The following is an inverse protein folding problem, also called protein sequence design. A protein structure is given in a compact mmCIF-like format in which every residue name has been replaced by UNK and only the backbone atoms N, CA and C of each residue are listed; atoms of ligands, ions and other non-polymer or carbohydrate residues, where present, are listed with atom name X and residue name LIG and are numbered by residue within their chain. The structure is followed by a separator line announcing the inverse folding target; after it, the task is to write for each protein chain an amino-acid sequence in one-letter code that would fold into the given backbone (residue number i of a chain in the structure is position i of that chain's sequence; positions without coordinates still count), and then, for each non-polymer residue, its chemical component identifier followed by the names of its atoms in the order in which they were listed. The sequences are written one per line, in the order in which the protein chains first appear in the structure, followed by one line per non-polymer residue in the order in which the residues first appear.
data_IF_405176334926
#
_entry.id   IF_405176334926
#
_cell.length_a   1.000
_cell.length_b   1.000
_cell.length_c   1.000
_cell.angle_alpha   90.00
_cell.angle_beta   90.00
_cell.angle_gamma   90.00
#
_symmetry.space_group_name_H-M   'P 1'
#
loop_
_entity.id
_entity.type
_entity.pdbx_description
1 polymer ?
#
# COMPACT_ATOMS: atom_id res chain seq x y z
N UNK A 1 37.37 -23.96 9.15
CA UNK A 1 38.02 -23.68 7.92
C UNK A 1 37.55 -22.12 7.45
N UNK A 2 38.73 -21.52 7.09
CA UNK A 2 38.76 -19.67 7.02
C UNK A 2 37.99 -19.36 5.91
N UNK A 3 37.06 -18.41 5.74
CA UNK A 3 36.20 -17.74 4.49
C UNK A 3 37.22 -16.55 4.54
N UNK A 4 37.23 -16.78 3.01
CA UNK A 4 38.02 -15.44 2.87
C UNK A 4 37.88 -14.34 2.38
N UNK A 5 39.32 -14.00 2.51
CA UNK A 5 39.61 -12.12 2.04
C UNK A 5 38.62 -11.90 0.52
N UNK A 6 38.12 -10.92 0.62
CA UNK A 6 37.64 -10.47 -0.53
C UNK A 6 38.95 -10.20 -1.85
N UNK A 7 38.59 -10.63 -2.81
CA UNK A 7 39.87 -10.58 -3.86
C UNK A 7 40.00 -9.32 -4.26
N UNK A 8 41.37 -8.35 -4.66
CA UNK A 8 41.40 -7.29 -4.67
C UNK A 8 41.17 -6.49 -6.11
N UNK A 9 40.27 -7.23 -6.85
CA UNK A 9 39.29 -6.76 -8.00
C UNK A 9 38.96 -5.24 -8.15
N UNK A 10 39.12 -4.63 -8.74
CA UNK A 10 38.62 -3.22 -8.77
C UNK A 10 37.35 -3.34 -9.78
N UNK A 11 36.08 -3.04 -8.42
CA UNK A 11 34.80 -3.14 -8.25
C UNK A 11 34.34 -2.56 -9.79
N UNK A 12 33.11 -2.59 -10.74
CA UNK A 12 33.30 -2.04 -12.00
C UNK A 12 32.48 -0.55 -11.69
N UNK A 13 32.77 0.49 -12.56
CA UNK A 13 32.20 1.78 -12.38
C UNK A 13 31.67 2.18 -13.71
N UNK A 14 30.11 3.25 -13.03
CA UNK A 14 29.70 3.45 -13.99
C UNK A 14 28.98 4.30 -13.53
N UNK A 15 28.32 5.45 -14.58
CA UNK A 15 27.87 6.82 -13.89
C UNK A 15 26.70 6.82 -13.52
N UNK A 16 25.75 5.50 -13.89
CA UNK A 16 24.16 5.99 -13.45
C UNK A 16 24.10 4.36 -13.43
N UNK A 17 23.63 3.65 -12.43
CA UNK A 17 22.64 2.41 -12.23
C UNK A 17 21.20 2.60 -12.01
N UNK A 18 20.71 2.08 -13.27
CA UNK A 18 19.25 1.85 -13.18
C UNK A 18 18.36 0.56 -12.75
N UNK A 19 17.52 0.70 -11.38
CA UNK A 19 16.58 -0.14 -10.76
C UNK A 19 15.62 -0.01 -11.72
N UNK A 20 15.06 -1.59 -12.10
CA UNK A 20 13.72 -1.14 -12.63
C UNK A 20 13.05 -2.43 -11.57
N UNK A 21 12.26 -1.37 -10.62
CA UNK A 21 10.94 -2.14 -10.15
C UNK A 21 10.37 -3.14 -10.66
N UNK A 22 10.28 -4.55 -11.07
CA UNK A 22 9.24 -5.70 -11.74
C UNK A 22 9.06 -6.85 -10.65
N UNK A 23 7.14 -7.13 -10.94
CA UNK A 23 6.73 -8.27 -10.56
C UNK A 23 7.35 -9.64 -11.21
N UNK A 24 7.47 -10.90 -10.64
CA UNK A 24 7.88 -12.03 -10.88
C UNK A 24 7.44 -12.05 -12.65
N UNK A 25 5.97 -12.55 -12.43
CA UNK A 25 5.25 -12.37 -13.67
C UNK A 25 5.11 -11.60 -14.65
N UNK A 26 5.88 -10.31 -14.45
CA UNK A 26 5.74 -9.23 -15.44
C UNK A 26 6.95 -9.46 -16.62
N UNK A 27 6.39 -10.84 -17.00
CA UNK A 27 7.82 -11.15 -18.22
C UNK A 27 7.37 -10.59 -19.93
N UNK A 28 6.16 -9.83 -20.05
CA UNK A 28 5.72 -8.94 -20.98
C UNK A 28 6.01 -7.55 -20.73
N UNK A 29 6.16 -7.05 -19.76
CA UNK A 29 6.54 -5.94 -19.20
C UNK A 29 8.18 -5.29 -19.57
N UNK A 30 8.80 -6.74 -19.29
CA UNK A 30 10.33 -6.70 -19.43
C UNK A 30 10.67 -6.70 -20.57
N UNK A 31 10.02 -7.66 -21.62
CA UNK A 31 10.18 -7.63 -22.81
C UNK A 31 10.21 -7.05 -23.48
N UNK A 32 9.01 -5.36 -23.13
CA UNK A 32 8.76 -4.26 -24.03
C UNK A 32 9.80 -3.18 -23.42
N UNK A 33 10.04 -3.25 -22.44
CA UNK A 33 11.47 -2.06 -21.83
C UNK A 33 12.53 -2.60 -22.48
N UNK A 34 13.54 -3.84 -23.14
CA UNK A 34 14.22 -4.92 -23.47
C UNK A 34 14.04 -4.30 -25.13
N UNK A 35 13.02 -4.17 -25.43
CA UNK A 35 12.71 -3.68 -27.28
C UNK A 35 12.75 -2.17 -27.08
N UNK A 36 12.84 -1.44 -26.08
CA UNK A 36 12.75 0.02 -26.31
C UNK A 36 13.60 0.94 -25.49
N UNK A 37 13.59 1.37 -24.66
CA UNK A 37 14.48 2.06 -23.94
C UNK A 37 15.70 1.43 -23.32
N UNK A 38 15.36 0.29 -22.81
CA UNK A 38 16.46 -0.59 -22.23
C UNK A 38 17.49 -1.11 -23.23
N UNK A 39 16.67 -1.40 -24.29
CA UNK A 39 17.70 -2.34 -25.48
C UNK A 39 18.49 -1.08 -25.99
N UNK A 40 18.04 -0.09 -26.24
CA UNK A 40 18.54 1.38 -26.40
C UNK A 40 19.37 1.82 -25.83
N UNK A 41 19.88 1.69 -24.64
CA UNK A 41 21.06 1.65 -23.31
C UNK A 41 22.07 0.00 -23.55
N UNK A 42 21.04 -0.57 -23.80
CA UNK A 42 22.39 -1.71 -24.01
C UNK A 42 22.53 -2.28 -25.05
N UNK A 43 22.50 -1.57 -26.04
CA UNK A 43 23.34 -1.63 -27.63
C UNK A 43 23.97 -0.07 -27.93
N UNK A 44 23.66 1.16 -27.30
CA UNK A 44 24.32 2.17 -27.46
C UNK A 44 26.07 2.06 -27.03
N UNK A 45 27.05 2.59 -27.99
CA UNK A 45 28.30 2.65 -27.81
C UNK A 45 28.89 2.94 -26.55
N UNK A 46 28.41 4.47 -25.98
CA UNK A 46 28.38 4.91 -24.72
C UNK A 46 27.82 4.28 -23.95
N UNK A 47 26.42 4.27 -23.81
CA UNK A 47 25.62 4.03 -22.58
C UNK A 47 25.98 2.93 -22.27
N UNK A 48 26.27 1.59 -23.05
CA UNK A 48 26.48 0.18 -22.61
C UNK A 48 27.64 0.15 -21.54
N UNK A 49 28.40 1.09 -22.11
CA UNK A 49 29.72 0.95 -20.47
C UNK A 49 29.25 2.30 -19.49
N UNK A 50 28.71 3.25 -19.45
CA UNK A 50 28.33 3.97 -18.64
C UNK A 50 26.92 3.71 -17.66
N UNK A 51 26.16 3.16 -18.19
CA UNK A 51 24.76 2.93 -17.69
C UNK A 51 24.89 1.33 -17.36
N UNK A 52 24.30 1.05 -16.21
CA UNK A 52 23.92 0.05 -15.80
C UNK A 52 22.82 -0.26 -15.58
N UNK A 53 21.60 -1.44 -15.91
CA UNK A 53 20.52 -1.73 -15.87
C UNK A 53 20.08 -2.79 -15.24
N UNK A 54 19.00 -2.46 -14.29
CA UNK A 54 18.91 -4.43 -13.20
C UNK A 54 17.50 -3.94 -13.32
N UNK A 55 16.49 -5.16 -13.81
CA UNK A 55 15.26 -5.77 -13.09
C UNK A 55 15.33 -6.27 -12.36
N UNK A 56 14.91 -5.35 -11.01
CA UNK A 56 15.07 -5.45 -9.57
C UNK A 56 13.59 -6.95 -9.20
N UNK A 57 13.78 -8.28 -8.65
CA UNK A 57 13.20 -8.76 -8.66
C UNK A 57 13.23 -9.99 -7.50
N UNK A 58 12.01 -9.92 -6.17
CA UNK A 58 11.92 -11.15 -5.50
C UNK A 58 11.75 -12.20 -6.05
N UNK A 59 13.11 -13.05 -5.50
CA UNK A 59 13.86 -13.78 -5.75
C UNK A 59 12.21 -15.52 -5.09
N UNK A 60 11.67 -14.87 -3.95
CA UNK A 60 10.57 -15.80 -3.62
C UNK A 60 9.22 -15.45 -3.86
N UNK A 61 8.14 -16.77 -4.34
CA UNK A 61 7.01 -15.95 -4.62
C UNK A 61 5.87 -16.10 -3.27
N UNK A 62 5.04 -15.47 -3.21
CA UNK A 62 4.30 -15.78 -2.19
C UNK A 62 3.51 -17.02 -2.48
N UNK A 63 3.15 -17.84 -1.52
CA UNK A 63 2.93 -19.45 -1.12
C UNK A 63 1.45 -19.02 -1.17
N UNK A 64 0.71 -17.84 -0.36
CA UNK A 64 -0.75 -18.06 -0.43
C UNK A 64 -1.39 -17.54 -1.69
N UNK A 65 -1.92 -18.39 -2.34
CA UNK A 65 -2.87 -17.82 -3.67
C UNK A 65 -3.73 -16.74 -2.60
N UNK A 66 -4.60 -15.72 -3.66
CA UNK A 66 -4.89 -14.45 -3.94
C UNK A 66 -6.10 -14.50 -3.08
N UNK A 67 -6.86 -15.59 -3.42
CA UNK A 67 -8.25 -16.00 -2.59
C UNK A 67 -8.28 -16.20 -0.72
N UNK A 68 -7.21 -17.04 -0.73
CA UNK A 68 -6.70 -16.94 0.48
C UNK A 68 -5.90 -15.97 1.41
N UNK A 69 -5.32 -14.82 1.01
CA UNK A 69 -4.66 -13.61 1.47
C UNK A 69 -5.30 -13.19 2.44
N UNK A 70 -5.22 -12.79 3.55
CA UNK A 70 -5.84 -11.79 4.43
C UNK A 70 -6.48 -10.37 3.59
N UNK A 71 -4.97 -9.81 3.20
CA UNK A 71 -5.31 -8.95 2.07
C UNK A 71 -4.69 -8.80 1.42
N UNK A 72 -5.25 -7.92 -0.16
CA UNK A 72 -4.78 -8.36 -1.45
C UNK A 72 -3.23 -7.82 -1.37
N UNK A 73 -2.66 -7.06 -1.10
CA UNK A 73 -1.57 -5.97 -0.81
C UNK A 73 -0.32 -7.02 -0.06
N UNK A 74 -1.08 -8.31 0.64
CA UNK A 74 0.35 -8.79 1.83
C UNK A 74 0.22 -10.67 1.33
N UNK A 75 1.50 -11.09 1.70
CA UNK A 75 1.24 -12.33 1.52
C UNK A 75 0.92 -13.26 2.80
N UNK A 76 0.21 -12.34 3.63
CA UNK A 76 -0.73 -13.06 4.80
C UNK A 76 -1.73 -14.65 4.62
N UNK A 77 -1.71 -15.49 4.84
CA UNK A 77 -2.93 -16.28 4.94
C UNK A 77 -4.31 -16.00 5.73
N UNK A 78 -5.02 -15.82 5.36
CA UNK A 78 -6.13 -15.79 5.96
C UNK A 78 -7.08 -16.93 6.81
N UNK A 79 -6.92 -17.34 8.20
CA UNK A 79 -7.71 -18.05 8.79
C UNK A 79 -8.88 -18.38 9.43
N UNK A 80 -9.38 -19.23 8.39
CA UNK A 80 -10.83 -19.39 8.92
C UNK A 80 -11.14 -20.63 9.49
N UNK A 81 -11.86 -20.99 10.47
CA UNK A 81 -12.39 -21.80 11.22
C UNK A 81 -13.58 -22.33 10.59
N UNK A 82 -13.92 -23.37 10.54
CA UNK A 82 -15.47 -24.09 10.11
C UNK A 82 -16.99 -23.71 10.94
N UNK A 83 -16.74 -23.51 12.17
CA UNK A 83 -17.72 -23.53 13.11
C UNK A 83 -17.98 -21.31 12.53
N UNK A 84 -17.08 -20.63 12.22
CA UNK A 84 -17.19 -19.27 11.65
C UNK A 84 -18.68 -18.85 11.01
N UNK A 85 -18.61 -19.98 10.18
CA UNK A 85 -20.00 -19.94 9.23
C UNK A 85 -21.46 -19.63 9.63
N UNK A 86 -21.65 -20.38 10.81
CA UNK A 86 -22.90 -20.35 11.11
C UNK A 86 -23.33 -19.45 11.76
N UNK A 87 -24.34 -19.07 11.45
CA UNK A 87 -25.25 -17.85 12.30
C UNK A 87 -25.00 -16.54 11.67
N UNK A 88 -26.03 -15.37 12.27
CA UNK A 88 -26.15 -14.28 12.46
C UNK A 88 -24.97 -13.73 13.48
N UNK A 89 -24.01 -13.02 13.74
CA UNK A 89 -24.12 -12.45 14.89
C UNK A 89 -23.44 -10.82 14.76
N UNK A 90 -23.55 -10.46 16.19
CA UNK A 90 -23.41 -8.89 16.73
C UNK A 90 -21.73 -8.71 16.12
N UNK A 91 -21.35 -7.42 16.13
CA UNK A 91 -20.16 -7.44 15.96
C UNK A 91 -19.61 -7.42 17.10
N UNK A 92 -20.29 -5.99 18.21
CA UNK A 92 -19.79 -5.53 19.16
C UNK A 92 -20.84 -5.85 20.13
N UNK A 93 -20.28 -6.56 21.44
CA UNK A 93 -21.05 -6.63 22.45
C UNK A 93 -20.97 -6.15 23.60
N UNK A 94 -21.65 -5.88 24.74
CA UNK A 94 -21.22 -5.81 25.88
C UNK A 94 -20.73 -6.92 26.97
N UNK A 95 -19.77 -6.42 27.20
CA UNK A 95 -19.57 -7.94 28.04
C UNK A 95 -20.01 -8.07 29.31
N UNK A 96 -21.16 -9.48 29.39
CA UNK A 96 -22.24 -9.30 30.67
C UNK A 96 -22.67 -8.26 31.03
N UNK A 97 -24.26 -8.52 31.87
CA UNK A 97 -25.29 -7.30 32.19
C UNK A 97 -25.23 -7.18 33.68
N UNK A 98 -24.04 -8.33 34.41
CA UNK A 98 -23.29 -7.93 35.52
C UNK A 98 -22.06 -6.93 35.92
N UNK A 99 -21.65 -6.33 34.84
CA UNK A 99 -20.31 -5.53 35.10
C UNK A 99 -20.39 -4.73 34.04
N UNK A 100 -21.56 -3.71 33.44
CA UNK A 100 -21.35 -2.55 32.40
C UNK A 100 -20.35 -1.86 32.72
N UNK A 101 -19.27 -2.13 31.01
CA UNK A 101 -18.21 -1.39 31.10
C UNK A 101 -18.30 0.23 31.14
N UNK A 102 -17.29 0.66 31.89
CA UNK A 102 -17.51 2.58 32.00
C UNK A 102 -17.04 3.22 30.80
N UNK A 103 -19.00 3.74 30.95
CA UNK A 103 -19.46 4.44 29.80
C UNK A 103 -19.16 5.90 30.02
N UNK A 104 -18.42 6.75 28.84
CA UNK A 104 -18.68 7.83 28.69
C UNK A 104 -19.50 8.60 27.49
N UNK A 105 -19.28 9.74 28.48
CA UNK A 105 -20.09 11.01 27.24
C UNK A 105 -19.28 11.66 26.14
N UNK A 106 -19.53 11.35 25.19
CA UNK A 106 -19.23 11.98 23.89
C UNK A 106 -19.79 13.10 23.14
N UNK A 107 -19.72 14.07 22.51
CA UNK A 107 -20.15 15.24 21.36
C UNK A 107 -19.90 14.88 20.64
N UNK A 108 -20.98 14.68 18.98
CA UNK A 108 -20.11 14.71 17.41
C UNK A 108 -20.65 13.48 17.75
N UNK A 109 -20.25 13.41 16.16
CA UNK A 109 -20.23 11.97 15.40
C UNK A 109 -19.44 10.54 15.79
N UNK A 110 -19.65 9.84 16.93
CA UNK A 110 -18.62 8.48 17.08
C UNK A 110 -18.72 7.44 15.29
N UNK A 111 -17.87 7.48 15.56
CA UNK A 111 -16.96 6.63 14.13
C UNK A 111 -16.37 5.13 14.81
N UNK A 112 -16.58 4.52 14.47
CA UNK A 112 -16.07 2.77 14.72
C UNK A 112 -15.60 2.34 12.89
N UNK A 113 -13.87 2.21 12.66
CA UNK A 113 -13.53 2.02 11.35
C UNK A 113 -13.30 0.30 11.95
N UNK A 114 -13.87 -0.30 10.67
CA UNK A 114 -13.38 -1.66 10.55
C UNK A 114 -12.87 -2.52 9.21
N UNK A 115 -12.30 -3.61 9.07
CA UNK A 115 -12.11 -4.05 7.85
C UNK A 115 -13.09 -5.45 7.64
N UNK A 116 -13.24 -5.41 6.39
CA UNK A 116 -13.82 -6.89 6.55
C UNK A 116 -12.73 -7.97 5.74
N UNK A 117 -12.34 -8.90 6.11
CA UNK A 117 -11.72 -10.19 5.56
C UNK A 117 -12.20 -11.28 4.51
N UNK A 118 -13.36 -11.33 4.70
CA UNK A 118 -14.05 -12.17 3.91
C UNK A 118 -15.50 -11.42 3.71
N UNK A 119 -16.36 -11.71 2.24
CA UNK A 119 -17.48 -10.85 2.35
C UNK A 119 -18.23 -11.29 3.22
N UNK A 120 -19.16 -10.70 3.76
CA UNK A 120 -19.76 -10.18 4.69
C UNK A 120 -21.22 -9.92 4.51
N UNK A 121 -22.63 -10.06 5.02
CA UNK A 121 -24.11 -9.65 4.80
C UNK A 121 -24.53 -8.75 5.90
N UNK A 122 -24.68 -7.45 5.54
CA UNK A 122 -25.03 -6.74 6.93
C UNK A 122 -26.51 -7.02 6.87
N UNK A 123 -26.94 -7.27 7.91
CA UNK A 123 -28.48 -7.64 8.04
C UNK A 123 -29.25 -6.49 8.93
N UNK A 124 -28.49 -5.92 10.04
CA UNK A 124 -29.29 -4.98 11.01
C UNK A 124 -28.00 -3.95 11.37
N UNK A 125 -28.16 -3.34 11.66
CA UNK A 125 -27.74 -1.56 12.28
C UNK A 125 -27.94 -1.88 14.01
N UNK A 126 -27.11 -1.27 14.66
CA UNK A 126 -27.40 -1.11 16.38
C UNK A 126 -26.65 -0.02 16.92
N UNK A 127 -27.47 -0.08 18.15
CA UNK A 127 -26.87 1.33 19.07
C UNK A 127 -26.64 0.22 20.38
N UNK A 128 -25.65 0.44 21.07
CA UNK A 128 -24.84 -0.48 22.27
C UNK A 128 -25.61 0.23 23.27
N UNK A 129 -25.50 -0.46 24.33
CA UNK A 129 -26.43 -0.24 25.62
C UNK A 129 -28.00 -0.22 25.76
N UNK A 130 -28.80 -0.46 24.98
CA UNK A 130 -30.02 -0.75 24.74
C UNK A 130 -30.70 1.25 24.84
N UNK A 131 -30.18 2.13 25.82
CA UNK A 131 -30.81 3.24 26.00
C UNK A 131 -30.74 4.61 24.22
N UNK A 132 -31.70 4.15 23.94
CA UNK A 132 -32.26 5.69 22.91
C UNK A 132 -32.64 6.80 23.65
N UNK A 133 -31.64 7.92 23.52
CA UNK A 133 -31.96 8.86 23.76
C UNK A 133 -33.13 10.12 23.83
N UNK A 134 -33.71 10.77 23.99
CA UNK A 134 -34.52 10.96 23.77
C UNK A 134 -35.29 11.48 22.26
N UNK A 135 -34.13 12.54 21.76
CA UNK A 135 -33.89 13.17 20.84
C UNK A 135 -33.44 12.32 19.44
N UNK A 136 -33.13 10.81 19.81
CA UNK A 136 -32.95 10.05 18.34
C UNK A 136 -31.93 10.22 18.33
N UNK A 137 -31.39 8.98 17.92
CA UNK A 137 -29.56 8.87 16.96
C UNK A 137 -29.91 8.18 15.81
N UNK A 138 -28.81 8.30 15.07
CA UNK A 138 -28.75 8.28 13.47
C UNK A 138 -27.36 7.10 13.53
N UNK A 139 -27.61 6.41 13.06
CA UNK A 139 -26.76 4.95 13.01
C UNK A 139 -26.49 4.70 11.76
N UNK A 140 -25.21 5.06 10.96
CA UNK A 140 -25.25 4.68 9.46
C UNK A 140 -23.67 3.61 9.41
N UNK A 141 -23.70 3.12 8.30
CA UNK A 141 -22.40 2.60 7.70
C UNK A 141 -22.20 3.16 6.66
N UNK A 142 -20.76 3.62 6.90
CA UNK A 142 -20.21 4.46 5.72
C UNK A 142 -19.38 3.62 4.80
N UNK A 143 -19.07 3.62 3.58
CA UNK A 143 -18.05 3.89 3.24
C UNK A 143 -16.94 4.37 2.90
N UNK A 144 -15.58 3.96 3.88
CA UNK A 144 -14.40 4.85 4.29
C UNK A 144 -13.16 5.19 3.38
N UNK A 145 -13.25 4.57 1.76
CA UNK A 145 -12.63 4.76 0.69
C UNK A 145 -13.39 5.96 0.15
N UNK A 146 -14.82 5.26 -0.34
CA UNK A 146 -15.97 6.42 -1.06
C UNK A 146 -16.43 7.57 -0.76
N UNK A 147 -15.97 7.79 1.05
CA UNK A 147 -16.65 8.62 1.49
C UNK A 147 -18.20 8.67 1.44
N UNK A 148 -18.70 7.29 1.16
CA UNK A 148 -20.04 7.22 0.85
C UNK A 148 -21.39 6.46 1.98
N UNK A 149 -22.02 7.20 1.94
CA UNK A 149 -23.34 6.25 3.00
C UNK A 149 -23.72 5.24 2.34
N UNK A 150 -23.55 3.90 3.00
CA UNK A 150 -23.83 2.61 2.41
C UNK A 150 -25.85 2.29 2.89
N UNK A 151 -25.93 2.46 4.27
CA UNK A 151 -26.84 1.91 5.21
C UNK A 151 -26.95 3.62 6.01
N UNK A 152 -28.42 3.54 6.48
CA UNK A 152 -28.76 4.69 7.56
C UNK A 152 -29.86 4.06 8.18
N UNK A 153 -29.90 4.13 9.12
CA UNK A 153 -30.87 3.74 10.15
C UNK A 153 -31.13 4.84 11.43
N UNK A 154 -32.32 5.59 11.75
CA UNK A 154 -32.83 6.34 12.98
C UNK A 154 -33.23 5.71 14.07
N UNK A 155 -32.87 5.88 14.94
CA UNK A 155 -33.79 5.43 16.53
C UNK A 155 -34.48 6.51 17.19
N UNK A 156 -35.42 6.86 17.46
CA UNK A 156 -36.26 7.18 17.95
C UNK A 156 -36.91 7.03 19.33
N UNK A 157 -37.37 7.97 19.69
CA UNK A 157 -38.36 7.24 21.19
C UNK A 157 -39.98 6.53 20.51
N UNK A 158 -39.92 7.33 19.29
CA UNK A 158 -41.54 6.30 18.74
C UNK A 158 -41.03 4.87 18.14
N UNK A 159 -39.75 5.03 17.99
CA UNK A 159 -39.35 3.78 17.09
C UNK A 159 -38.17 3.68 18.03
N UNK A 160 -37.56 2.53 18.52
CA UNK A 160 -36.39 2.92 19.32
C UNK A 160 -36.27 1.33 18.57
N UNK A 161 -36.23 0.29 18.24
CA UNK A 161 -35.94 -0.99 17.74
C UNK A 161 -35.98 -2.12 18.54
N UNK A 162 -35.66 -2.99 18.22
CA UNK A 162 -35.62 -4.76 18.83
C UNK A 162 -34.32 -4.43 19.41
N UNK A 163 -34.69 -4.99 20.75
CA UNK A 163 -33.38 -4.90 21.86
C UNK A 163 -33.43 -6.26 22.10
N UNK A 164 -32.21 -6.76 21.86
CA UNK A 164 -31.46 -7.90 21.59
C UNK A 164 -29.90 -7.93 22.46
N UNK A 165 -29.99 -8.83 23.36
CA UNK A 165 -28.54 -8.88 23.84
C UNK A 165 -27.85 -7.77 24.22
N UNK A 166 -28.59 -6.87 25.11
CA UNK A 166 -27.84 -5.30 25.72
C UNK A 166 -27.63 -4.21 24.53
N UNK A 167 -28.48 -4.79 23.33
CA UNK A 167 -27.76 -3.72 22.11
C UNK A 167 -29.62 -3.46 21.58
N UNK A 168 -29.96 -2.52 20.71
CA UNK A 168 -30.97 -2.10 20.28
C UNK A 168 -30.63 -2.18 18.81
N UNK A 169 -31.62 -2.93 18.08
CA UNK A 169 -31.20 -2.95 16.76
C UNK A 169 -32.29 -2.33 15.71
N UNK A 170 -32.14 -2.49 14.23
CA UNK A 170 -33.09 -2.24 13.66
C UNK A 170 -32.68 -2.71 12.19
N UNK A 171 -33.55 -3.40 11.58
CA UNK A 171 -33.60 -4.24 10.34
C UNK A 171 -33.12 -3.32 8.94
N UNK A 172 -32.26 -4.06 8.01
CA UNK A 172 -31.92 -2.78 7.30
C UNK A 172 -31.83 -3.99 5.53
N UNK A 173 -31.90 -2.94 4.63
CA UNK A 173 -31.99 -4.04 3.27
C UNK A 173 -30.41 -4.92 3.73
N UNK A 174 -30.50 -5.96 3.11
CA UNK A 174 -29.18 -7.07 3.06
C UNK A 174 -28.41 -6.56 1.96
N UNK A 175 -27.06 -5.96 2.75
CA UNK A 175 -25.42 -5.29 2.05
C UNK A 175 -24.69 -6.33 1.83
N UNK A 176 -24.30 -6.71 1.14
CA UNK A 176 -23.17 -7.55 0.68
C UNK A 176 -21.73 -6.08 0.77
N UNK A 177 -20.72 -6.96 2.22
CA UNK A 177 -19.41 -6.18 1.74
C UNK A 177 -18.68 -6.92 1.36
N UNK A 178 -17.84 -6.52 0.33
CA UNK A 178 -17.02 -7.46 -0.33
C UNK A 178 -15.67 -7.65 0.80
N UNK A 179 -14.86 -8.60 0.22
CA UNK A 179 -13.27 -8.93 0.56
C UNK A 179 -12.46 -7.39 0.41
N UNK A 180 -11.92 -7.02 1.42
CA UNK A 180 -10.74 -6.22 1.67
C UNK A 180 -11.57 -4.27 1.84
N UNK A 181 -12.92 -4.99 1.84
CA UNK A 181 -14.15 -3.53 2.23
C UNK A 181 -13.84 -2.76 3.49
N UNK A 182 -13.47 -1.53 3.60
CA UNK A 182 -12.78 -0.80 4.49
C UNK A 182 -14.14 0.27 5.09
N UNK A 183 -14.93 0.35 6.14
CA UNK A 183 -16.16 0.87 5.94
C UNK A 183 -16.09 1.51 7.94
N UNK A 184 -16.85 2.24 8.26
CA UNK A 184 -17.05 3.27 9.41
C UNK A 184 -18.51 3.05 9.37
N UNK A 185 -18.67 2.35 10.73
CA UNK A 185 -20.38 2.34 11.18
C UNK A 185 -19.96 3.66 12.21
N UNK A 186 -20.82 4.88 12.07
CA UNK A 186 -21.05 5.83 12.87
C UNK A 186 -22.20 6.73 13.46
N UNK A 187 -22.57 6.47 14.64
CA UNK A 187 -23.64 7.12 14.96
C UNK A 187 -23.57 8.45 15.84
N UNK A 188 -24.69 9.17 15.16
CA UNK A 188 -24.66 10.93 15.19
C UNK A 188 -25.85 11.04 16.48
N UNK A 189 -25.90 12.27 17.06
CA UNK A 189 -27.51 12.71 17.83
C UNK A 189 -28.41 13.30 16.38
N UNK A 190 -29.67 13.04 16.42
CA UNK A 190 -30.53 13.44 16.17
C UNK A 190 -30.72 15.35 15.79
N UNK A 191 -30.47 15.50 17.23
CA UNK A 191 -30.33 17.03 17.72
C UNK A 191 -29.00 17.84 17.65
N UNK A 192 -28.82 18.83 17.50
CA UNK A 192 -28.13 20.17 17.52
C UNK A 192 -26.67 19.15 17.76
N UNK A 193 -25.02 19.47 17.07
CA UNK A 193 -24.26 19.14 17.62
C UNK A 193 -23.26 18.93 18.89
N UNK A 194 -24.02 19.42 20.02
CA UNK A 194 -23.85 19.06 21.34
C UNK A 194 -24.32 18.41 22.17
N UNK A 195 -25.11 17.68 21.72
CA UNK A 195 -26.16 16.46 22.07
C UNK A 195 -25.10 14.91 22.80
N UNK A 196 -24.84 14.79 24.34
CA UNK A 196 -23.81 13.86 24.62
C UNK A 196 -24.22 12.18 23.85
N UNK A 197 -23.61 11.65 23.39
CA UNK A 197 -24.11 10.23 23.30
C UNK A 197 -22.99 9.52 24.17
N UNK A 198 -23.85 8.13 24.76
CA UNK A 198 -23.42 7.01 25.65
C UNK A 198 -22.06 6.15 24.79
N UNK A 199 -20.91 6.16 25.55
CA UNK A 199 -20.02 5.84 24.42
C UNK A 199 -19.50 4.58 25.62
N UNK A 200 -18.74 3.50 24.58
CA UNK A 200 -18.27 2.59 25.64
C UNK A 200 -16.53 2.17 25.02
N UNK A 201 -15.63 2.14 25.61
CA UNK A 201 -14.08 1.52 25.26
C UNK A 201 -14.50 0.32 24.62
N UNK A 202 -13.94 0.37 23.43
CA UNK A 202 -13.63 -0.55 22.14
C UNK A 202 -12.77 -1.52 23.12
N UNK A 203 -12.10 -1.25 23.81
CA UNK A 203 -10.91 -2.86 24.93
C UNK A 203 -11.63 -2.96 25.73
N UNK A 204 -13.35 -2.43 26.53
CA UNK A 204 -13.80 -3.23 27.16
C UNK A 204 -15.11 -4.21 26.50
N UNK A 205 -15.27 -3.92 25.13
CA UNK A 205 -16.32 -4.35 24.28
C UNK A 205 -15.74 -6.25 24.10
N UNK A 206 -16.80 -6.77 23.86
CA UNK A 206 -16.81 -8.37 23.51
C UNK A 206 -16.68 -8.30 21.65
N UNK A 207 -15.57 -8.30 20.67
CA UNK A 207 -15.36 -8.36 19.54
C UNK A 207 -16.04 -9.62 19.10
N UNK A 208 -16.86 -9.77 18.27
CA UNK A 208 -17.24 -10.85 17.62
C UNK A 208 -16.53 -11.14 15.98
N UNK A 209 -15.63 -11.42 15.95
CA UNK A 209 -14.60 -11.01 14.71
C UNK A 209 -14.88 -12.33 13.81
N UNK A 210 -15.97 -13.02 14.54
CA UNK A 210 -15.50 -14.50 13.44
C UNK A 210 -15.12 -15.50 12.85
N UNK A 211 -13.40 -15.51 13.74
CA UNK A 211 -11.95 -15.89 13.53
C UNK A 211 -11.35 -15.05 12.50
N UNK A 212 -11.62 -13.76 11.99
CA UNK A 212 -10.98 -13.23 11.25
C UNK A 212 -11.61 -12.45 10.26
N UNK A 213 -12.99 -12.75 10.81
CA UNK A 213 -13.79 -11.93 8.94
C UNK A 213 -13.70 -10.83 9.06
N UNK A 214 -14.01 -10.28 10.47
CA UNK A 214 -14.20 -9.43 10.51
C UNK A 214 -12.90 -8.16 11.54
N UNK A 215 -12.09 -6.83 11.11
CA UNK A 215 -11.12 -6.63 11.87
C UNK A 215 -11.36 -5.55 12.48
N UNK A 216 -11.33 -4.66 13.70
CA UNK A 216 -11.53 -3.39 14.20
C UNK A 216 -10.04 -2.51 13.85
N UNK A 217 -10.58 -1.16 13.61
CA UNK A 217 -9.08 -0.84 13.45
C UNK A 217 -9.51 0.36 14.50
N UNK A 218 -7.98 0.60 14.68
CA UNK A 218 -7.68 1.76 15.75
C UNK A 218 -7.94 2.78 15.37
N UNK A 219 -8.48 3.93 15.36
CA UNK A 219 -8.44 5.53 15.39
C UNK A 219 -7.18 6.08 15.50
N UNK A 220 -6.70 6.83 14.91
CA UNK A 220 -5.40 7.64 15.06
C UNK A 220 -5.64 8.87 14.90
N UNK A 221 -6.25 9.54 16.31
CA UNK A 221 -6.63 11.28 16.53
C UNK A 221 -5.63 11.96 16.30
N UNK A 222 -5.80 12.89 15.55
CA UNK A 222 -4.34 14.13 15.12
C UNK A 222 -5.27 15.32 16.22
N UNK A 223 -4.65 15.35 17.31
CA UNK A 223 -5.48 16.79 17.86
C UNK A 223 -4.59 18.12 17.25
N UNK A 224 -5.99 18.71 16.39
CA UNK A 224 -4.83 19.72 15.48
C UNK A 224 -4.48 21.35 16.71
N UNK A 225 -4.33 21.24 18.19
CA UNK A 225 -4.34 22.29 18.69
C UNK A 225 -2.82 22.19 19.29
N UNK A 226 -2.35 21.36 19.66
CA UNK A 226 -0.93 21.34 20.28
C UNK A 226 0.30 21.02 19.63
N UNK A 227 0.92 21.78 19.16
CA UNK A 227 2.12 21.78 18.22
C UNK A 227 2.88 20.80 18.86
N UNK A 228 2.64 19.73 19.43
CA UNK A 228 3.46 18.74 19.97
C UNK A 228 3.06 17.50 18.84
N UNK A 229 4.13 16.54 19.06
CA UNK A 229 4.24 15.34 18.07
C UNK A 229 3.06 14.82 18.75
N UNK A 230 2.30 13.81 18.18
CA UNK A 230 1.22 13.20 18.52
C UNK A 230 1.61 12.01 19.53
N UNK A 231 1.85 12.59 20.96
CA UNK A 231 2.27 11.20 21.80
C UNK A 231 0.71 10.79 21.71
N UNK A 232 1.40 9.20 21.30
CA UNK A 232 0.61 8.06 21.47
C UNK A 232 -0.15 8.30 23.17
N UNK A 233 -1.15 9.41 23.12
CA UNK A 233 -2.30 9.06 23.99
C UNK A 233 -3.08 7.48 23.61
N UNK A 234 -2.89 6.91 24.70
CA UNK A 234 -3.90 5.79 25.07
C UNK A 234 -5.43 6.50 25.33
N UNK A 235 -5.67 7.48 23.61
CA UNK A 235 -7.17 7.44 23.71
C UNK A 235 -7.96 6.47 23.41
N UNK A 236 -8.41 5.95 24.69
CA UNK A 236 -9.16 5.06 24.66
C UNK A 236 -10.45 5.34 23.47
N UNK A 237 -10.33 4.42 22.46
CA UNK A 237 -11.39 4.43 21.53
C UNK A 237 -12.74 4.13 22.45
N UNK A 238 -13.70 5.37 21.52
CA UNK A 238 -14.77 4.47 22.51
C UNK A 238 -16.15 4.64 20.73
N UNK A 239 -17.05 3.71 21.09
CA UNK A 239 -18.14 3.57 20.08
C UNK A 239 -19.40 3.58 20.76
N UNK A 240 -20.29 3.79 20.00
CA UNK A 240 -21.89 3.64 20.31
C UNK A 240 -22.76 2.49 19.58
N UNK A 241 -22.26 2.07 18.33
CA UNK A 241 -22.91 1.68 17.62
C UNK A 241 -22.29 0.29 17.52
N UNK A 242 -23.24 -0.79 16.76
CA UNK A 242 -22.82 -2.24 16.21
C UNK A 242 -23.62 -2.36 15.09
N UNK A 243 -23.26 -3.62 14.98
CA UNK A 243 -24.43 -4.19 13.43
C UNK A 243 -23.96 -5.31 13.74
N UNK A 244 -25.58 -5.82 13.57
CA UNK A 244 -25.56 -7.74 13.08
C UNK A 244 -24.89 -7.95 11.42
N UNK A 245 -24.59 -9.04 11.77
CA UNK A 245 -23.81 -9.70 10.28
C UNK A 245 -23.69 -11.33 10.24
N UNK A 246 -23.55 -11.71 9.04
CA UNK A 246 -23.41 -13.04 8.78
C UNK A 246 -22.55 -12.70 7.84
N UNK A 247 -21.57 -14.53 7.87
CA UNK A 247 -20.92 -14.44 6.16
C UNK A 247 -21.39 -14.67 5.08
N UNK A 248 -21.36 -13.88 4.32
CA UNK A 248 -21.86 -14.16 2.91
C UNK A 248 -21.06 -14.96 1.95
N UNK A 249 -22.42 -16.08 1.53
CA UNK A 249 -21.80 -17.52 1.25
C UNK A 249 -23.19 -17.64 0.04
N UNK A 250 -22.63 -17.64 -0.98
CA UNK A 250 -23.33 -18.32 -2.36
C UNK A 250 -22.13 -18.99 -2.90
N UNK A 251 -21.48 -18.69 -2.87
CA UNK A 251 -19.98 -19.63 -3.85
C UNK A 251 -18.69 -20.16 -3.36
N UNK A 252 -18.64 -20.10 -1.39
CA UNK A 252 -17.67 -20.88 -0.96
C UNK A 252 -17.98 -22.38 -0.79
N UNK A 253 -18.51 -22.85 -1.22
CA UNK A 253 -19.02 -24.60 -1.35
C UNK A 253 -18.85 -25.37 -2.81
N UNK A 254 -18.54 -23.96 -3.67
CA UNK A 254 -18.91 -24.29 -5.16
C UNK A 254 -17.18 -24.15 -5.77
N UNK A 255 -16.68 -23.79 -5.12
CA UNK A 255 -15.29 -23.26 -4.91
C UNK A 255 -14.15 -24.24 -4.69
N UNK A 256 -13.53 -24.89 -5.38
CA UNK A 256 -12.31 -25.67 -4.78
C UNK A 256 -11.55 -25.54 -3.60
N UNK A 257 -11.79 -27.16 -2.95
CA UNK A 257 -11.01 -26.85 -1.43
C UNK A 257 -10.04 -26.01 -1.27
N UNK A 258 -9.98 -25.07 -0.24
CA UNK A 258 -8.36 -24.79 0.09
C UNK A 258 -7.52 -25.64 -0.60
N UNK A 259 -7.03 -26.51 0.10
CA UNK A 259 -5.89 -27.82 -0.75
C UNK A 259 -6.13 -27.68 -2.02
N UNK A 260 -7.03 -28.00 -2.70
CA UNK A 260 -7.01 -28.40 -4.24
C UNK A 260 -6.15 -26.43 -4.97
N UNK A 261 -7.32 -25.22 -4.44
CA UNK A 261 -6.30 -23.55 -4.87
C UNK A 261 -4.87 -23.89 -4.18
N UNK A 262 -4.89 -24.43 -3.18
CA UNK A 262 -3.17 -23.98 -2.88
C UNK A 262 -2.31 -25.37 -3.93
N UNK A 263 -2.75 -26.61 -3.93
CA UNK A 263 -2.10 -27.30 -5.24
C UNK A 263 -2.17 -26.44 -6.91
N UNK A 264 -3.22 -26.09 -7.12
CA UNK A 264 -2.95 -25.04 -8.41
C UNK A 264 -2.09 -24.12 -8.45
N UNK A 265 -2.05 -23.67 -7.36
CA UNK A 265 -1.40 -22.11 -7.09
C UNK A 265 0.26 -22.87 -7.00
N UNK A 266 0.41 -23.64 -6.47
CA UNK A 266 2.20 -24.50 -6.38
C UNK A 266 1.96 -24.97 -7.81
N UNK A 267 1.36 -25.38 -9.06
CA UNK A 267 1.73 -25.54 -9.89
C UNK A 267 2.26 -24.18 -10.94
N UNK A 268 0.87 -23.22 -10.96
CA UNK A 268 1.31 -22.18 -10.95
C UNK A 268 2.99 -21.61 -10.87
N UNK A 269 3.25 -21.11 -9.22
CA UNK A 269 4.24 -21.28 -9.23
C UNK A 269 5.86 -21.41 -9.40
N UNK A 270 5.39 -22.36 -9.93
CA UNK A 270 6.71 -23.61 -10.61
C UNK A 270 6.58 -22.85 -11.70
N UNK A 271 5.37 -22.95 -12.84
CA UNK A 271 5.52 -22.72 -13.92
C UNK A 271 6.39 -21.35 -14.22
N UNK A 272 6.08 -19.83 -13.33
CA UNK A 272 6.56 -18.86 -12.92
C UNK A 272 8.04 -18.89 -13.01
N UNK A 273 8.33 -19.84 -11.78
CA UNK A 273 9.66 -20.12 -11.57
C UNK A 273 10.58 -20.27 -12.53
N UNK A 274 9.96 -21.48 -13.21
CA UNK A 274 10.97 -21.79 -14.54
C UNK A 274 11.03 -20.98 -15.97
N UNK A 275 9.98 -20.26 -15.89
CA UNK A 275 10.35 -18.78 -16.49
C UNK A 275 11.19 -18.09 -16.76
N UNK A 276 10.95 -17.70 -14.91
CA UNK A 276 11.89 -16.59 -14.87
C UNK A 276 13.59 -17.49 -14.71
N UNK A 277 13.86 -18.35 -14.07
CA UNK A 277 15.29 -18.81 -14.37
C UNK A 277 15.74 -18.63 -15.59
N UNK A 278 14.97 -18.98 -16.75
CA UNK A 278 14.77 -19.03 -18.15
C UNK A 278 15.38 -17.85 -18.62
N UNK A 279 14.91 -16.65 -18.32
CA UNK A 279 14.84 -15.25 -18.29
C UNK A 279 16.28 -14.63 -17.86
N UNK A 280 16.42 -15.02 -16.65
CA UNK A 280 17.81 -15.06 -15.87
C UNK A 280 18.95 -15.26 -16.27
N UNK A 281 19.25 -16.33 -16.85
CA UNK A 281 19.99 -17.02 -17.44
C UNK A 281 20.01 -16.65 -19.18
N UNK A 282 19.06 -16.13 -19.85
CA UNK A 282 19.28 -15.63 -21.18
C UNK A 282 19.55 -14.13 -21.65
N UNK A 283 19.20 -13.50 -20.33
CA UNK A 283 19.53 -11.79 -20.56
C UNK A 283 20.57 -11.36 -19.61
N UNK A 284 20.48 -11.68 -18.82
CA UNK A 284 21.50 -11.58 -17.52
C UNK A 284 21.28 -9.83 -16.81
N UNK A 285 20.51 -9.83 -17.10
CA UNK A 285 20.07 -8.38 -16.47
C UNK A 285 18.50 -8.20 -15.39
N UNK A 286 18.57 -9.20 -14.66
CA UNK A 286 17.43 -9.62 -13.61
C UNK A 286 18.42 -9.83 -12.65
N UNK A 287 18.23 -8.85 -11.41
CA UNK A 287 18.67 -8.82 -9.67
C UNK A 287 17.48 -9.33 -8.82
N UNK A 288 17.94 -10.72 -8.57
CA UNK A 288 17.15 -11.67 -7.72
C UNK A 288 16.99 -11.11 -6.33
N UNK A 289 16.61 -10.62 -5.53
CA UNK A 289 17.17 -9.94 -4.24
C UNK A 289 16.17 -10.89 -3.15
N UNK A 290 16.78 -11.25 -1.97
CA UNK A 290 16.22 -12.07 -1.28
C UNK A 290 14.72 -11.90 -0.90
N UNK A 291 13.50 -11.54 -1.41
CA UNK A 291 12.63 -10.69 -0.70
C UNK A 291 11.49 -11.78 -1.27
N UNK A 292 10.43 -11.80 -0.68
CA UNK A 292 9.00 -12.46 -1.09
C UNK A 292 8.28 -11.09 -2.11
N UNK A 293 7.95 -11.41 -2.80
CA UNK A 293 7.74 -10.61 -4.09
C UNK A 293 5.83 -10.39 -3.59
N UNK A 294 6.09 -8.94 -3.24
CA UNK A 294 4.48 -8.68 -2.86
C UNK A 294 4.93 -6.91 -2.96
N UNK A 295 3.60 -6.39 -3.14
CA UNK A 295 3.30 -5.11 -2.64
C UNK A 295 4.16 -4.37 -1.73
N UNK A 296 3.38 -4.79 -0.14
CA UNK A 296 4.22 -3.91 0.57
C UNK A 296 5.60 -4.15 1.22
N UNK A 297 5.97 -5.21 0.14
CA UNK A 297 6.86 -5.92 0.26
C UNK A 297 8.61 -4.75 -0.72
N UNK A 298 7.94 -3.99 -1.77
CA UNK A 298 8.43 -3.13 -2.45
C UNK A 298 9.67 -2.03 -1.42
N UNK A 299 9.13 -1.92 -0.38
CA UNK A 299 10.36 -0.83 0.27
C UNK A 299 11.80 -1.93 0.37
N UNK A 300 11.24 -3.10 1.31
CA UNK A 300 12.23 -4.04 1.27
C UNK A 300 13.16 -4.93 -0.30
N UNK A 301 12.32 -4.68 -1.10
CA UNK A 301 13.07 -4.91 -2.58
C UNK A 301 13.91 -3.77 -2.87
N UNK A 302 13.79 -2.65 -2.61
CA UNK A 302 14.47 -1.45 -3.21
C UNK A 302 15.45 -1.38 -2.28
N UNK A 303 15.65 -1.72 -1.16
CA UNK A 303 17.07 -1.54 -0.15
C UNK A 303 17.43 -2.86 -0.28
N UNK A 304 17.40 -4.09 -0.79
CA UNK A 304 18.19 -4.86 -1.42
C UNK A 304 18.68 -4.73 -2.26
N UNK A 305 18.19 -4.03 -3.74
CA UNK A 305 18.43 -3.42 -4.92
C UNK A 305 19.94 -2.18 -4.22
N UNK A 306 19.65 -1.24 -3.49
CA UNK A 306 20.81 -0.59 -2.91
C UNK A 306 21.97 -1.10 -2.12
N UNK A 307 21.58 -2.46 -1.14
CA UNK A 307 22.87 -2.94 -0.95
C UNK A 307 23.59 -3.56 -1.68
N UNK A 308 22.68 -4.38 -2.72
CA UNK A 308 23.20 -4.79 -4.15
C UNK A 308 24.57 -3.94 -4.81
N UNK A 309 23.82 -2.85 -5.32
CA UNK A 309 24.24 -1.74 -5.75
C UNK A 309 25.53 -0.95 -4.85
N UNK A 310 25.87 -1.16 -3.93
CA UNK A 310 27.03 -0.53 -2.88
C UNK A 310 27.72 -1.68 -2.63
N UNK A 311 27.36 -2.65 -2.51
CA UNK A 311 28.71 -3.79 -2.42
C UNK A 311 29.43 -4.27 -3.87
N UNK A 312 28.64 -3.73 -4.88
CA UNK A 312 29.17 -5.13 -6.19
C UNK A 312 29.48 -3.74 -7.34
N UNK A 313 29.35 -2.08 -7.25
CA UNK A 313 29.33 -1.66 -8.13
C UNK A 313 29.56 -0.16 -7.74
N UNK A 314 31.12 0.78 -8.46
CA UNK A 314 31.14 1.83 -8.53
C UNK A 314 30.48 3.03 -8.79
N UNK A 315 29.74 3.74 -8.51
CA UNK A 315 28.84 4.70 -9.48
C UNK A 315 28.21 6.06 -9.04
N UNK A 316 27.76 7.01 -9.44
CA UNK A 316 27.58 8.37 -9.05
C UNK A 316 26.17 8.72 -8.64
N UNK A 317 25.53 7.85 -9.26
CA UNK A 317 23.65 7.74 -9.43
C UNK A 317 23.33 6.55 -9.85
N UNK A 318 21.89 6.29 -8.86
CA UNK A 318 21.05 5.57 -9.06
C UNK A 318 19.80 6.09 -9.43
N UNK A 319 19.16 5.54 -10.61
CA UNK A 319 18.05 5.55 -11.20
C UNK A 319 16.89 4.86 -10.97
N UNK A 320 15.81 4.76 -9.84
CA UNK A 320 14.92 4.03 -9.37
C UNK A 320 13.68 4.01 -10.80
N UNK A 321 12.97 3.33 -11.19
CA UNK A 321 11.84 3.42 -11.83
C UNK A 321 10.77 2.03 -11.65
N UNK A 322 9.90 1.87 -12.98
CA UNK A 322 9.19 0.40 -12.37
C UNK A 322 9.28 0.12 -14.01
N UNK A 323 8.32 -1.17 -14.12
CA UNK A 323 8.78 -1.77 -15.79
C UNK A 323 7.30 -1.50 -16.06
N UNK A 324 6.48 -0.46 -15.90
CA UNK A 324 5.49 0.12 -16.73
C UNK A 324 5.86 1.54 -16.59
N UNK A 325 7.31 2.16 -16.74
CA UNK A 325 7.18 3.52 -17.21
C UNK A 325 8.32 3.94 -18.22
N UNK A 326 8.26 5.02 -19.09
CA UNK A 326 8.81 4.80 -20.43
C UNK A 326 9.51 5.87 -19.19
N UNK A 327 10.79 5.99 -19.85
CA UNK A 327 12.07 6.45 -19.58
C UNK A 327 13.28 7.11 -21.16
N UNK A 328 12.97 8.63 -20.82
CA UNK A 328 13.75 9.41 -21.65
C UNK A 328 14.94 9.51 -21.61
N UNK A 329 16.09 8.56 -21.58
CA UNK A 329 17.66 8.52 -20.95
C UNK A 329 18.32 9.33 -21.71
N UNK A 330 18.15 10.00 -22.61
CA UNK A 330 19.20 11.09 -23.27
C UNK A 330 18.73 12.39 -22.55
N UNK A 331 17.31 12.75 -22.02
CA UNK A 331 17.07 14.60 -21.66
C UNK A 331 17.68 13.78 -19.99
N UNK A 332 17.41 12.84 -19.23
CA UNK A 332 18.48 12.66 -18.29
C UNK A 332 19.59 12.42 -18.01
N UNK A 333 20.58 12.27 -19.15
CA UNK A 333 21.69 12.16 -18.82
C UNK A 333 22.08 14.06 -19.09
N UNK A 334 21.14 14.48 -19.88
CA UNK A 334 21.44 15.52 -19.97
C UNK A 334 21.41 16.91 -18.97
N UNK A 335 20.49 16.22 -18.31
CA UNK A 335 19.90 17.17 -17.32
C UNK A 335 20.82 17.20 -15.79
N UNK A 336 21.69 15.68 -15.50
CA UNK A 336 22.64 15.42 -14.99
C UNK A 336 23.54 16.59 -15.05
N UNK A 337 24.16 17.02 -16.34
CA UNK A 337 25.20 18.00 -16.68
C UNK A 337 24.59 19.34 -16.27
N UNK A 338 23.28 19.45 -17.03
CA UNK A 338 23.00 21.12 -16.80
C UNK A 338 22.38 21.40 -15.66
N UNK A 339 22.15 20.65 -14.89
CA UNK A 339 21.92 20.86 -13.51
C UNK A 339 23.26 21.19 -12.61
N UNK A 340 23.73 20.36 -12.71
CA UNK A 340 25.31 20.05 -12.12
C UNK A 340 24.97 19.44 -11.20
N UNK A 341 24.48 18.56 -11.29
CA UNK A 341 24.30 17.57 -10.14
C UNK A 341 25.52 16.56 -9.66
N UNK A 342 26.72 16.12 -10.24
CA UNK A 342 27.67 16.08 -10.26
C UNK A 342 28.29 17.04 -8.83
N UNK A 343 28.52 17.77 -8.97
CA UNK A 343 28.79 19.44 -8.00
C UNK A 343 28.11 19.50 -6.45
N UNK A 344 26.94 18.18 -6.40
CA UNK A 344 26.07 18.80 -5.46
C UNK A 344 26.23 17.17 -4.72
N UNK A 345 26.13 17.36 -2.98
CA UNK A 345 25.76 16.04 -2.35
C UNK A 345 24.52 15.64 -1.77
N UNK A 346 24.22 14.35 -1.49
CA UNK A 346 22.91 13.94 -1.08
C UNK A 346 21.91 14.85 -2.08
N UNK A 347 22.17 14.26 -3.13
CA UNK A 347 21.12 14.71 -4.16
C UNK A 347 20.29 13.62 -4.40
N UNK A 348 18.75 14.29 -4.42
CA UNK A 348 17.32 13.80 -4.57
C UNK A 348 16.90 14.13 -5.83
N UNK A 349 16.60 14.04 -7.13
CA UNK A 349 16.08 14.85 -7.78
C UNK A 349 14.96 13.58 -8.55
N UNK A 350 13.56 14.21 -8.96
CA UNK A 350 12.46 13.53 -9.17
C UNK A 350 11.64 14.98 -8.88
N UNK A 351 10.13 14.15 -9.28
CA UNK A 351 8.66 15.23 -9.15
C UNK A 351 8.72 14.82 -7.46
N UNK A 352 8.23 15.64 -6.63
CA UNK A 352 8.29 15.38 -5.30
C UNK A 352 6.62 15.81 -4.87
N UNK A 353 6.21 14.76 -4.17
CA UNK A 353 4.59 15.01 -3.51
C UNK A 353 4.88 15.62 -1.91
N UNK A 354 4.47 16.52 -1.47
CA UNK A 354 4.92 17.22 -0.04
C UNK A 354 3.28 17.61 0.83
N UNK A 355 3.24 17.43 1.88
CA UNK A 355 2.05 17.50 2.36
C UNK A 355 0.78 16.39 2.25
N UNK A 356 1.20 15.34 1.77
CA UNK A 356 0.10 14.31 1.26
C UNK A 356 -0.19 13.88 2.50
N UNK A 357 -1.46 13.77 2.68
CA UNK A 357 -2.23 12.88 3.47
C UNK A 357 -2.04 11.74 3.63
N UNK A 358 -1.51 10.85 4.91
CA UNK A 358 -1.65 9.49 5.25
C UNK A 358 -2.75 9.11 5.41
N UNK A 359 -3.05 8.21 4.39
CA UNK A 359 -4.30 7.19 4.22
C UNK A 359 -4.35 6.51 4.82
N UNK A 360 -5.34 6.26 5.55
CA UNK A 360 -5.77 5.06 6.09
C UNK A 360 -6.25 3.81 5.79
N UNK A 361 -7.00 3.53 4.51
CA UNK A 361 -7.54 3.42 3.91
C UNK A 361 -6.94 2.61 2.13
N UNK A 362 -7.72 1.79 1.45
CA UNK A 362 -7.49 1.20 0.08
C UNK A 362 -5.98 0.97 -0.17
N UNK A 363 -5.08 0.47 -0.96
CA UNK A 363 -3.75 0.44 -1.65
C UNK A 363 -2.97 0.76 -0.73
N UNK A 364 -3.41 2.26 -0.74
CA UNK A 364 -2.41 2.91 0.10
C UNK A 364 -2.29 3.48 1.27
N UNK A 365 -3.60 2.57 2.22
CA UNK A 365 -3.20 2.64 3.36
C UNK A 365 -2.05 2.35 4.09
N UNK A 366 -1.67 3.15 5.29
CA UNK A 366 -0.43 2.88 5.94
C UNK A 366 -1.14 3.26 7.65
N UNK A 367 -0.58 2.14 8.71
CA UNK A 367 -1.46 2.17 9.76
C UNK A 367 -0.47 2.46 10.95
N UNK A 368 1.02 2.37 10.48
CA UNK A 368 1.93 2.40 11.62
C UNK A 368 2.45 3.78 11.17
N UNK A 369 2.63 4.45 10.72
CA UNK A 369 3.08 5.86 10.19
C UNK A 369 2.29 7.07 11.41
N UNK A 370 2.86 7.73 12.58
CA UNK A 370 2.49 8.64 13.55
C UNK A 370 2.21 9.67 12.74
N UNK A 371 2.14 10.16 12.17
CA UNK A 371 2.34 11.55 11.59
C UNK A 371 1.01 11.82 10.70
N UNK A 372 0.35 12.42 10.63
CA UNK A 372 -1.08 12.81 9.52
C UNK A 372 -0.48 12.73 8.25
N UNK A 373 0.54 13.77 8.22
CA UNK A 373 0.96 13.97 6.97
C UNK A 373 2.55 13.09 6.43
N UNK A 374 2.68 12.80 5.37
CA UNK A 374 4.37 11.88 5.21
C UNK A 374 5.31 13.26 4.68
N UNK A 375 6.52 13.15 5.17
CA UNK A 375 7.65 14.00 4.25
C UNK A 375 8.01 14.39 2.77
N UNK A 376 8.31 14.89 1.72
CA UNK A 376 8.53 14.93 0.87
C UNK A 376 8.47 13.51 0.20
N UNK A 377 8.29 13.09 -0.37
CA UNK A 377 8.56 11.66 -1.20
C UNK A 377 8.59 12.39 -2.56
N UNK A 378 9.24 11.50 -3.40
CA UNK A 378 9.78 11.30 -4.95
C UNK A 378 8.17 10.60 -5.49
N UNK A 379 7.50 11.25 -6.58
CA UNK A 379 6.42 10.14 -7.11
C UNK A 379 6.96 8.69 -8.21
N UNK A 380 6.30 7.86 -8.21
CA UNK A 380 6.73 6.70 -8.71
C UNK A 380 7.68 6.58 -10.11
N UNK A 381 7.08 7.32 -10.87
CA UNK A 381 7.66 7.58 -12.06
C UNK A 381 9.15 7.58 -12.54
N UNK A 382 9.57 7.94 -11.30
CA UNK A 382 11.02 7.75 -11.51
C UNK A 382 11.87 8.90 -10.52
N UNK A 383 13.50 8.16 -10.08
CA UNK A 383 13.75 9.13 -9.62
C UNK A 383 15.34 9.01 -9.19
N UNK A 384 16.32 9.87 -9.28
CA UNK A 384 17.64 9.51 -9.51
C UNK A 384 18.58 10.19 -7.54
N UNK A 385 18.81 9.43 -7.06
CA UNK A 385 20.00 9.61 -5.81
C UNK A 385 21.26 9.40 -5.95
N UNK A 386 22.02 10.55 -5.65
CA UNK A 386 23.06 10.37 -5.49
C UNK A 386 24.06 9.24 -4.43
N UNK A 387 25.35 8.62 -4.79
CA UNK A 387 26.00 7.66 -4.14
C UNK A 387 26.14 7.69 -2.78
N UNK A 388 25.86 8.67 -2.22
CA UNK A 388 26.05 9.09 -0.59
C UNK A 388 24.24 8.63 -0.43
N UNK A 389 23.82 9.08 -0.56
CA UNK A 389 21.85 8.81 -0.18
C UNK A 389 22.16 7.09 0.02
N UNK A 390 22.38 6.35 -1.44
CA UNK A 390 22.35 5.28 -1.83
C UNK A 390 23.03 4.32 -0.67
N UNK A 391 24.47 4.94 -0.22
CA UNK A 391 25.02 4.13 0.68
C UNK A 391 24.56 4.18 1.83
N UNK A 392 24.00 5.30 2.25
CA UNK A 392 22.91 5.62 3.63
C UNK A 392 22.13 4.47 3.72
N UNK A 393 21.28 4.32 2.63
CA UNK A 393 19.94 3.80 2.55
C UNK A 393 20.53 2.24 2.75
N UNK A 394 21.62 1.66 2.55
CA UNK A 394 22.33 0.36 2.43
C UNK A 394 22.50 -0.11 3.60
N UNK A 395 23.85 0.82 4.16
CA UNK A 395 24.24 0.93 5.38
C UNK A 395 23.03 0.91 6.62
N UNK A 396 21.92 1.35 6.52
CA UNK A 396 20.99 0.91 8.06
C UNK A 396 19.69 0.22 7.23
N UNK A 397 19.65 -0.39 6.21
CA UNK A 397 18.57 -1.11 5.58
C UNK A 397 17.72 -2.09 6.54
N UNK A 398 18.39 -2.35 7.68
CA UNK A 398 17.73 -4.03 8.63
C UNK A 398 17.05 -2.65 9.82
N UNK A 399 18.08 -1.06 10.01
CA UNK A 399 17.20 -0.61 11.08
C UNK A 399 15.67 0.30 10.59
N UNK A 400 16.23 0.51 8.87
CA UNK A 400 14.69 1.07 8.41
C UNK A 400 13.49 0.31 8.30
N UNK A 401 12.62 0.89 9.24
CA UNK A 401 10.87 0.50 9.13
C UNK A 401 10.38 0.45 7.44
N UNK A 402 9.63 -0.58 6.63
CA UNK A 402 9.50 -0.34 5.84
C UNK A 402 7.64 0.06 5.87
N UNK A 403 7.48 1.19 5.16
CA UNK A 403 6.05 1.59 4.69
C UNK A 403 4.89 0.87 3.68
N UNK A 404 4.12 1.73 3.63
CA UNK A 404 3.12 1.39 2.93
C UNK A 404 3.16 1.32 1.13
N UNK A 405 4.57 1.55 0.72
CA UNK A 405 4.99 1.74 -0.69
C UNK A 405 6.52 1.95 -0.48
N UNK A 406 7.21 1.93 -1.56
CA UNK A 406 8.59 2.17 -1.35
C UNK A 406 9.27 4.05 -1.61
N UNK A 407 8.34 4.64 -2.64
CA UNK A 407 8.04 5.95 -2.57
C UNK A 407 8.06 6.68 -1.66
N UNK A 408 6.91 6.02 0.08
CA UNK A 408 6.82 7.12 0.64
C UNK A 408 8.06 6.50 1.40
N UNK A 409 8.23 5.52 1.67
CA UNK A 409 9.18 4.88 2.57
C UNK A 409 11.08 5.54 2.12
N UNK A 410 10.93 5.42 1.27
CA UNK A 410 12.28 6.76 0.76
C UNK A 410 12.12 7.89 1.26
N UNK A 411 10.97 8.43 1.11
CA UNK A 411 10.76 9.54 1.91
C UNK A 411 10.88 10.02 3.58
N UNK A 412 10.04 8.77 3.79
CA UNK A 412 10.56 8.44 5.42
C UNK A 412 11.92 8.95 6.33
N UNK A 413 12.64 7.55 5.44
CA UNK A 413 14.10 7.09 5.48
C UNK A 413 15.22 8.23 5.66
N UNK A 414 14.93 9.30 3.97
CA UNK A 414 15.49 10.16 3.52
C UNK A 414 15.62 11.48 4.22
N UNK A 415 14.11 11.69 5.05
CA UNK A 415 13.83 12.84 5.90
C UNK A 415 15.21 12.90 7.10
N UNK A 416 15.56 11.71 7.80
CA UNK A 416 16.42 11.70 8.48
C UNK A 416 17.99 12.53 8.28
N UNK A 417 18.49 12.43 6.82
CA UNK A 417 19.28 12.74 6.37
C UNK A 417 19.35 14.22 5.78
N UNK A 418 18.50 14.56 5.69
CA UNK A 418 17.80 16.16 4.96
C UNK A 418 18.61 16.30 3.08
N UNK A 419 17.80 15.39 2.49
CA UNK A 419 18.43 15.42 1.05
C UNK A 419 18.08 16.73 0.26
N UNK A 420 18.88 16.78 -0.54
CA UNK A 420 18.69 18.43 -1.64
C UNK A 420 17.80 17.35 -2.71
N UNK A 421 16.54 18.10 -2.26
CA UNK A 421 15.44 17.95 -3.26
C UNK A 421 15.38 18.57 -4.66
N UNK A 422 15.75 18.29 -5.92
CA UNK A 422 15.74 19.16 -6.70
C UNK A 422 14.51 18.53 -7.48
N UNK A 423 13.18 19.22 -7.33
CA UNK A 423 12.06 18.91 -8.31
C UNK A 423 11.97 19.78 -9.23
N UNK A 424 11.60 18.24 -10.12
CA UNK A 424 11.63 18.82 -11.79
C UNK A 424 9.86 18.10 -12.17
N UNK A 425 9.76 19.18 -13.13
CA UNK A 425 7.90 19.02 -13.57
C UNK A 425 7.60 17.73 -14.78
N UNK A 426 8.98 17.41 -15.30
CA UNK A 426 9.36 16.61 -16.21
C UNK A 426 9.33 15.28 -15.81
N UNK A 427 9.59 14.97 -14.64
CA UNK A 427 9.15 13.48 -14.07
C UNK A 427 7.29 13.40 -14.03
N UNK A 428 6.70 12.73 -14.88
CA UNK A 428 4.88 13.06 -14.53
C UNK A 428 4.89 11.92 -13.24
N UNK A 429 3.63 12.41 -12.48
CA UNK A 429 3.44 11.74 -12.03
C UNK A 429 2.66 10.39 -11.86
N UNK A 430 1.63 10.84 -13.13
CA UNK A 430 0.28 10.21 -13.37
C UNK A 430 0.50 10.20 -15.05
N UNK A 431 -0.34 9.25 -15.21
CA UNK A 431 -0.40 8.89 -16.91
C UNK A 431 -0.76 10.36 -17.77
N UNK A 432 0.39 10.17 -18.46
CA UNK A 432 0.61 12.31 -19.26
C UNK A 432 1.63 11.61 -20.05
N UNK A 433 1.61 12.29 -21.22
CA UNK A 433 2.72 12.92 -22.29
C UNK A 433 3.30 14.43 -22.87
N UNK A 434 4.16 14.48 -22.11
CA UNK A 434 4.87 16.28 -22.94
C UNK A 434 5.88 15.47 -23.57
N UNK A 435 6.31 16.82 -24.42
CA UNK A 435 7.47 16.57 -25.49
C UNK A 435 8.84 16.53 -23.79
N UNK A 436 8.80 17.04 -23.32
CA UNK A 436 9.91 17.47 -22.12
C UNK A 436 9.97 16.29 -21.18
N UNK A 437 9.24 15.53 -21.10
CA UNK A 437 9.26 14.76 -20.07
C UNK A 437 10.61 13.65 -19.84
N UNK A 438 10.82 13.17 -18.71
CA UNK A 438 12.14 12.04 -18.21
C UNK A 438 11.34 11.26 -18.40
N UNK A 439 9.99 11.36 -17.69
CA UNK A 439 9.41 9.76 -17.25
C UNK A 439 8.02 9.98 -17.44
N UNK A 440 7.19 8.79 -17.81
CA UNK A 440 5.72 8.17 -17.87
C UNK A 440 5.54 7.27 -17.40
N UNK A 441 4.87 7.47 -16.17
CA UNK A 441 4.50 6.04 -15.66
C UNK A 441 3.12 4.95 -16.20
N UNK A 442 2.71 4.41 -15.67
CA UNK A 442 1.55 3.36 -16.22
C UNK A 442 1.07 3.00 -17.63
N UNK A 443 2.37 2.82 -17.71
CA UNK A 443 2.09 2.11 -19.60
C UNK A 443 2.15 0.97 -19.61
N UNK A 444 1.09 0.54 -20.13
CA UNK A 444 1.33 -1.07 -21.18
C UNK A 444 1.85 -0.93 -21.69
N UNK A 445 2.61 -2.36 -22.40
CA UNK A 445 3.89 -2.78 -23.11
C UNK A 445 3.38 -2.30 -24.81
N UNK A 446 2.15 -2.16 -24.75
CA UNK A 446 2.20 -1.43 -26.26
C UNK A 446 2.30 -0.33 -26.52
N UNK A 447 1.77 1.16 -24.73
CA UNK A 447 2.26 2.01 -25.12
C UNK A 447 3.37 2.60 -25.22
N UNK A 448 3.97 1.64 -24.61
CA UNK A 448 5.60 2.00 -24.10
C UNK A 448 6.34 1.59 -25.42
N UNK A 449 5.95 0.90 -26.48
CA UNK A 449 6.56 0.43 -27.86
C UNK A 449 6.15 1.75 -28.94
N UNK A 450 4.85 2.35 -28.52
CA UNK A 450 4.31 3.69 -29.16
C UNK A 450 5.17 4.86 -29.06
N UNK A 451 4.83 5.35 -27.46
CA UNK A 451 5.98 6.01 -27.34
C UNK A 451 7.20 6.34 -27.83
N UNK A 452 7.81 4.90 -27.78
CA UNK A 452 9.59 4.86 -27.83
C UNK A 452 9.38 4.69 -29.20
N UNK A 453 8.73 4.28 -30.20
CA UNK A 453 8.79 4.49 -31.75
C UNK A 453 8.59 5.85 -32.13
N UNK A 454 7.45 6.66 -31.51
CA UNK A 454 7.39 7.64 -32.01
C UNK A 454 8.42 8.65 -31.33
N UNK A 455 9.32 8.55 -30.27
CA UNK A 455 10.38 9.26 -29.72
C UNK A 455 11.70 8.99 -31.50
N UNK A 456 11.85 7.54 -31.45
CA UNK A 456 12.75 7.49 -32.69
C UNK A 456 12.58 8.16 -34.14
N UNK A 457 11.26 8.08 -34.23
CA UNK A 457 10.63 8.63 -35.61
C UNK A 457 11.03 10.14 -35.84
N UNK A 458 10.40 10.81 -34.82
CA UNK A 458 10.00 12.29 -34.65
C UNK A 458 10.82 13.29 -33.44
N UNK A 459 11.27 12.65 -32.81
CA UNK A 459 12.09 13.13 -31.15
C UNK A 459 10.67 13.88 -30.34
N UNK A 460 9.56 13.21 -30.51
CA UNK A 460 8.72 13.39 -30.13
C UNK A 460 7.97 12.10 -29.44
N UNK A 461 8.07 11.95 -28.02
CA UNK A 461 7.09 10.91 -27.65
C UNK A 461 5.63 10.63 -28.04
N UNK A 462 5.41 11.62 -27.54
CA UNK A 462 3.49 11.60 -27.29
C UNK A 462 3.17 11.64 -28.71
N UNK A 463 3.26 12.46 -29.89
CA UNK A 463 2.88 12.47 -31.27
C UNK A 463 4.00 12.47 -32.44
N UNK A 464 3.78 12.10 -33.46
CA UNK A 464 4.51 12.22 -34.35
C UNK A 464 3.51 13.51 -35.34
N UNK A 465 4.44 14.36 -35.94
CA UNK A 465 3.62 15.57 -36.94
C UNK A 465 2.76 14.76 -38.11
#
# INVERSE_FOLDING_TARGET
MEQGRPSNEARPEYDIIIGILSARENFEQRRALRATWVGYIQQHPDYSKRILVKFVVGSKPCPVPPADRLDPFTCQKLSLSETICAGEVVALSLASQNSLPSSQQQTGPVETPFTVHHPVVITKLGVLGGDIPAEGVRVRLVDSAAKENLLSVNFTSDNPGIHTGGNTFKAVQNYVLPKGFQGTITVESLAADNELLVTFPLDQLQVSNKGGVLQLRKKVDFMPESGYLPHHTHAQQHTAATFMYRVFEPEFLEQAPQDLRAKEWSVKLGAEQQHLEMEVERYGDILLVEEVEFYRNLPKKILGFYKWVTENVKFNFTLKTDDDCFIDVDKIAMGIETLKLREKSKVWWSRFRSGWAVEHHGKWAEQDYPSPVYPAFACGAGNILSADLVSWLAENAHQLRPYQGEDVSLGIWLSAVGPNLISDHSWQCEEGCTTEMYSSPEQQPTQLMTLWSNLQKCGNPCQCP
#
